data_IF_872773013189
#
_entry.id   IF_872773013189
#
_cell.length_a   1.000
_cell.length_b   1.000
_cell.length_c   1.000
_cell.angle_alpha   90.00
_cell.angle_beta   90.00
_cell.angle_gamma   90.00
#
_symmetry.space_group_name_H-M   'P 1'
#
loop_
_entity.id
_entity.type
_entity.pdbx_description
1 polymer ?
#
# COMPACT_ATOMS: atom_id res chain seq x y z
N UNK A 1 8.55 -6.10 -16.71
CA UNK A 1 9.08 -7.34 -17.00
C UNK A 1 10.27 -7.19 -16.28
N UNK A 2 11.08 -8.53 -15.76
CA UNK A 2 11.41 -8.50 -14.63
C UNK A 2 13.28 -9.40 -14.91
N UNK A 3 13.08 -9.99 -16.10
CA UNK A 3 14.20 -10.80 -16.58
C UNK A 3 15.00 -9.60 -17.87
N UNK A 4 16.07 -9.83 -17.98
CA UNK A 4 16.66 -8.93 -19.06
C UNK A 4 17.39 -9.34 -19.97
N UNK A 5 17.64 -8.99 -21.35
CA UNK A 5 18.66 -9.08 -22.57
C UNK A 5 20.36 -8.97 -22.04
N UNK A 6 20.81 -10.17 -22.10
CA UNK A 6 22.04 -10.00 -22.06
C UNK A 6 22.64 -9.27 -22.71
N UNK A 7 22.65 -8.54 -23.87
CA UNK A 7 23.09 -7.94 -24.88
C UNK A 7 23.12 -6.24 -24.71
N UNK A 8 21.90 -5.94 -24.68
CA UNK A 8 21.03 -4.67 -24.19
C UNK A 8 20.46 -4.04 -22.85
N UNK A 9 20.05 -5.29 -22.11
CA UNK A 9 19.37 -4.85 -20.58
C UNK A 9 17.89 -4.53 -20.92
N UNK A 10 17.54 -4.35 -22.56
CA UNK A 10 16.29 -4.32 -22.17
C UNK A 10 15.51 -5.66 -21.69
N UNK A 11 14.00 -5.07 -21.09
CA UNK A 11 13.36 -5.87 -20.56
C UNK A 11 12.90 -7.09 -21.45
N UNK A 12 12.94 -8.16 -21.16
CA UNK A 12 11.87 -9.32 -22.15
C UNK A 12 11.55 -10.44 -20.92
N UNK A 13 10.42 -11.10 -21.47
CA UNK A 13 10.20 -12.71 -21.28
C UNK A 13 10.86 -13.47 -20.89
N UNK A 14 10.64 -14.25 -20.24
CA UNK A 14 11.32 -15.21 -19.44
C UNK A 14 11.58 -16.55 -20.50
N UNK A 15 10.44 -16.24 -21.32
CA UNK A 15 10.21 -17.65 -22.27
C UNK A 15 10.52 -17.07 -24.09
N UNK A 16 10.85 -15.99 -24.29
CA UNK A 16 11.03 -15.25 -25.15
C UNK A 16 12.01 -16.29 -26.03
N UNK A 17 12.11 -16.06 -27.45
CA UNK A 17 12.98 -16.63 -28.13
C UNK A 17 14.49 -15.68 -28.32
N UNK A 18 13.69 -14.35 -29.17
CA UNK A 18 14.38 -13.29 -29.33
C UNK A 18 14.06 -11.78 -28.37
N UNK A 19 14.77 -10.88 -28.11
CA UNK A 19 15.33 -9.72 -27.93
C UNK A 19 14.19 -9.23 -28.87
N UNK A 20 13.18 -8.43 -28.52
CA UNK A 20 12.55 -7.59 -29.07
C UNK A 20 13.35 -6.00 -29.65
N UNK A 21 14.07 -6.20 -28.80
CA UNK A 21 15.10 -4.33 -29.10
C UNK A 21 16.17 -4.37 -29.84
N UNK A 22 17.12 -5.83 -29.51
CA UNK A 22 18.35 -5.33 -29.95
C UNK A 22 18.21 -7.14 -31.19
N UNK A 23 17.44 -7.58 -31.08
CA UNK A 23 17.86 -8.65 -32.13
C UNK A 23 18.53 -10.01 -31.51
N UNK A 24 18.82 -9.78 -30.76
CA UNK A 24 19.84 -11.46 -29.55
C UNK A 24 18.97 -12.30 -29.85
N UNK A 25 19.11 -13.36 -29.81
CA UNK A 25 19.06 -15.16 -30.25
C UNK A 25 18.93 -15.32 -28.60
N UNK A 26 18.00 -14.88 -27.89
CA UNK A 26 17.39 -16.05 -26.56
C UNK A 26 18.11 -17.16 -26.09
N UNK A 27 17.75 -17.78 -27.41
CA UNK A 27 17.91 -19.73 -27.60
C UNK A 27 19.15 -20.21 -27.38
N UNK A 28 20.54 -18.84 -27.45
CA UNK A 28 21.98 -19.28 -27.84
C UNK A 28 22.61 -18.69 -26.02
N UNK A 29 21.87 -17.14 -25.88
CA UNK A 29 22.24 -17.21 -24.88
C UNK A 29 21.06 -16.35 -23.97
N UNK A 30 20.54 -17.07 -22.84
CA UNK A 30 19.32 -16.75 -21.69
C UNK A 30 19.28 -15.42 -21.59
N UNK A 31 17.78 -14.95 -21.41
CA UNK A 31 17.74 -14.09 -20.10
C UNK A 31 17.64 -13.83 -18.70
N UNK A 32 18.53 -12.91 -18.41
CA UNK A 32 19.61 -12.59 -17.25
C UNK A 32 18.64 -12.24 -15.90
N UNK A 33 18.66 -12.28 -15.10
CA UNK A 33 18.07 -11.91 -13.84
C UNK A 33 18.32 -10.23 -13.76
N UNK A 34 17.87 -9.74 -12.58
CA UNK A 34 18.36 -8.64 -12.23
C UNK A 34 20.03 -8.29 -11.92
N UNK A 35 20.39 -9.84 -11.19
CA UNK A 35 21.67 -9.86 -10.77
C UNK A 35 22.72 -10.45 -11.74
N UNK A 36 22.44 -10.51 -13.16
CA UNK A 36 23.10 -10.68 -14.07
C UNK A 36 23.23 -12.28 -14.00
N UNK A 37 22.00 -12.89 -13.52
CA UNK A 37 22.48 -14.91 -13.59
C UNK A 37 21.57 -14.97 -15.02
N UNK A 38 22.04 -16.34 -15.36
CA UNK A 38 21.41 -16.69 -16.70
C UNK A 38 20.27 -17.77 -16.08
N UNK A 39 18.77 -17.13 -16.19
CA UNK A 39 17.13 -18.26 -15.91
C UNK A 39 17.42 -19.33 -16.43
N UNK A 40 17.63 -19.75 -17.72
CA UNK A 40 17.98 -21.03 -17.92
C UNK A 40 19.07 -21.90 -17.08
N UNK A 41 19.90 -21.32 -17.00
CA UNK A 41 20.83 -22.27 -15.58
C UNK A 41 20.61 -22.07 -14.37
N UNK A 42 19.52 -21.33 -13.80
CA UNK A 42 19.11 -21.45 -12.77
C UNK A 42 17.86 -22.37 -12.66
N UNK A 43 16.71 -22.47 -13.51
CA UNK A 43 15.91 -23.58 -13.76
C UNK A 43 16.37 -24.64 -14.01
N UNK A 44 17.36 -25.35 -14.25
CA UNK A 44 18.45 -26.66 -14.26
C UNK A 44 19.17 -26.84 -13.14
N UNK A 45 19.79 -25.81 -12.23
CA UNK A 45 20.41 -25.74 -11.24
C UNK A 45 18.91 -26.56 -10.04
N UNK A 46 17.28 -25.83 -10.41
CA UNK A 46 16.81 -26.06 -9.59
C UNK A 46 16.20 -27.63 -9.97
N UNK A 47 15.81 -27.58 -10.73
CA UNK A 47 15.34 -29.13 -11.14
C UNK A 47 16.20 -30.28 -10.62
N UNK A 48 17.26 -30.03 -10.61
CA UNK A 48 18.64 -30.85 -10.33
C UNK A 48 18.43 -31.44 -8.74
N UNK A 49 18.50 -30.29 -7.64
CA UNK A 49 18.37 -30.34 -6.42
C UNK A 49 17.16 -31.39 -5.49
N UNK A 50 17.86 -32.20 -5.17
CA UNK A 50 17.06 -33.44 -4.53
C UNK A 50 16.71 -33.41 -3.56
N UNK A 51 16.62 -32.05 -3.26
CA UNK A 51 15.89 -31.60 -1.50
C UNK A 51 15.24 -30.91 -1.57
N UNK A 52 13.96 -30.63 -2.59
CA UNK A 52 13.00 -29.61 -2.65
C UNK A 52 11.88 -30.70 -3.33
N UNK A 53 10.72 -30.57 -3.07
CA UNK A 53 9.62 -31.18 -3.63
C UNK A 53 9.55 -30.89 -5.25
N UNK A 54 8.40 -31.78 -5.74
CA UNK A 54 8.51 -30.99 -7.30
C UNK A 54 7.71 -30.07 -7.26
N UNK A 55 6.63 -29.53 -5.90
CA UNK A 55 5.72 -28.32 -5.88
C UNK A 55 6.75 -27.30 -5.93
N UNK A 56 7.55 -27.41 -4.87
CA UNK A 56 8.64 -26.08 -4.60
C UNK A 56 9.57 -25.72 -6.04
N UNK A 57 9.81 -26.91 -6.55
CA UNK A 57 10.32 -26.80 -7.76
C UNK A 57 10.06 -25.65 -8.56
N UNK A 58 8.66 -26.17 -8.97
CA UNK A 58 7.96 -25.60 -10.19
C UNK A 58 7.51 -24.02 -9.36
N UNK A 59 7.54 -23.60 -8.06
CA UNK A 59 7.28 -22.14 -7.23
C UNK A 59 8.55 -21.58 -7.77
N UNK A 60 9.77 -22.36 -7.46
CA UNK A 60 11.20 -21.33 -7.63
C UNK A 60 11.11 -21.22 -9.04
N UNK A 61 10.90 -21.80 -9.97
CA UNK A 61 10.92 -21.17 -11.14
C UNK A 61 10.26 -20.80 -12.10
N UNK A 62 8.50 -20.42 -10.90
CA UNK A 62 7.84 -19.28 -11.74
C UNK A 62 8.38 -18.16 -10.88
N UNK A 63 8.74 -18.10 -9.88
CA UNK A 63 9.54 -16.66 -8.76
C UNK A 63 11.03 -16.24 -9.69
N UNK A 64 11.79 -16.91 -10.50
CA UNK A 64 13.03 -17.01 -11.29
C UNK A 64 12.11 -16.16 -12.73
N UNK A 65 11.13 -16.92 -13.52
CA UNK A 65 10.51 -16.18 -14.13
C UNK A 65 10.07 -14.71 -14.08
N UNK A 66 9.36 -14.62 -13.08
CA UNK A 66 8.99 -13.36 -12.42
C UNK A 66 10.27 -12.94 -12.18
N UNK A 67 11.03 -13.00 -12.21
CA UNK A 67 12.56 -12.57 -11.72
C UNK A 67 12.62 -11.80 -10.02
N UNK A 68 12.63 -12.45 -9.77
CA UNK A 68 12.89 -12.45 -8.23
C UNK A 68 14.79 -12.82 -7.69
N UNK A 69 14.95 -11.95 -7.23
CA UNK A 69 16.64 -12.26 -6.91
C UNK A 69 17.08 -13.91 -6.27
N UNK A 70 17.72 -14.44 -7.10
CA UNK A 70 18.33 -15.86 -7.10
C UNK A 70 19.12 -16.12 -5.47
N UNK A 71 19.61 -14.43 -5.64
CA UNK A 71 20.58 -14.89 -3.90
C UNK A 71 19.74 -14.63 -2.70
N UNK A 72 18.16 -13.89 -2.43
CA UNK A 72 17.74 -14.17 -1.42
C UNK A 72 16.95 -14.75 -1.61
N UNK A 73 16.59 -15.72 -2.76
CA UNK A 73 16.26 -17.30 -2.68
C UNK A 73 17.26 -18.62 -2.54
N UNK A 74 18.73 -17.85 -2.20
CA UNK A 74 19.24 -19.09 -1.79
C UNK A 74 19.49 -20.33 -3.13
N UNK A 75 20.16 -19.70 -4.13
CA UNK A 75 19.96 -20.81 -5.06
C UNK A 75 21.40 -19.82 -5.57
N UNK A 76 22.05 -18.67 -5.33
CA UNK A 76 23.48 -18.29 -5.53
C UNK A 76 23.98 -17.34 -4.83
N UNK A 77 25.23 -17.68 -4.96
CA UNK A 77 26.04 -16.69 -3.95
C UNK A 77 25.97 -15.38 -4.35
N UNK A 78 26.15 -14.97 -3.00
CA UNK A 78 26.59 -13.23 -3.17
C UNK A 78 27.91 -13.34 -3.83
N UNK A 79 28.22 -12.31 -4.47
CA UNK A 79 29.54 -11.86 -5.16
C UNK A 79 30.57 -11.54 -4.09
N UNK A 80 31.82 -11.60 -3.89
CA UNK A 80 32.61 -10.94 -3.00
C UNK A 80 32.74 -9.85 -2.11
N UNK A 81 31.85 -9.07 -3.23
CA UNK A 81 31.56 -7.13 -3.19
C UNK A 81 30.42 -7.13 -2.50
N UNK A 82 29.30 -8.07 -2.61
CA UNK A 82 27.82 -8.09 -2.48
C UNK A 82 28.15 -8.86 -1.14
N UNK A 83 29.21 -9.91 -0.96
CA UNK A 83 29.39 -10.65 0.64
C UNK A 83 30.07 -9.24 1.83
N UNK A 84 30.59 -8.84 1.20
CA UNK A 84 31.14 -7.89 1.82
C UNK A 84 30.55 -6.21 2.29
N UNK A 85 29.02 -6.53 1.54
CA UNK A 85 28.23 -5.78 2.12
C UNK A 85 27.54 -6.26 2.69
N UNK A 86 26.93 -7.67 2.65
CA UNK A 86 26.42 -8.44 3.96
C UNK A 86 26.89 -8.70 5.00
N UNK A 87 28.40 -8.85 5.08
CA UNK A 87 29.30 -8.70 6.14
C UNK A 87 29.36 -7.78 6.94
N UNK A 88 29.26 -6.43 6.02
CA UNK A 88 29.47 -5.44 6.69
C UNK A 88 27.99 -5.14 7.42
N UNK A 89 26.81 -5.71 6.84
CA UNK A 89 25.29 -5.39 7.72
C UNK A 89 25.53 -6.70 8.75
N UNK A 90 25.62 -7.52 8.58
CA UNK A 90 25.66 -8.72 9.64
C UNK A 90 26.99 -8.26 10.86
N UNK A 91 27.99 -7.40 10.23
CA UNK A 91 28.86 -7.35 12.07
C UNK A 91 28.50 -5.96 12.48
N UNK A 92 27.33 -5.57 12.06
CA UNK A 92 26.49 -4.18 12.44
C UNK A 92 25.80 -4.86 13.91
N UNK A 93 25.51 -5.81 14.32
CA UNK A 93 24.89 -6.39 15.23
C UNK A 93 25.88 -7.23 16.58
N UNK A 94 26.89 -6.25 16.51
CA UNK A 94 27.65 -6.79 17.99
C UNK A 94 28.23 -5.14 18.71
N UNK A 95 27.66 -5.27 19.95
CA UNK A 95 27.76 -3.16 20.33
C UNK A 95 29.29 -3.08 20.79
N UNK A 96 29.50 -2.00 19.12
CA UNK A 96 30.56 -0.89 19.31
C UNK A 96 29.69 -0.07 19.56
N UNK A 97 29.85 1.45 20.25
CA UNK A 97 30.20 2.40 20.35
C UNK A 97 29.70 3.45 19.00
N UNK A 98 28.00 3.93 19.39
CA UNK A 98 27.67 5.17 18.46
C UNK A 98 28.22 5.23 17.39
N UNK A 99 27.70 5.30 16.09
CA UNK A 99 27.85 5.71 14.84
C UNK A 99 26.52 6.74 14.86
N UNK A 100 26.71 8.15 14.26
CA UNK A 100 25.65 9.07 14.19
C UNK A 100 24.22 8.85 12.87
N UNK A 101 24.75 7.80 12.38
CA UNK A 101 23.87 6.69 11.53
C UNK A 101 22.74 6.39 12.32
N UNK A 102 23.00 5.41 13.79
CA UNK A 102 22.21 4.60 14.45
C UNK A 102 21.37 5.68 15.79
N UNK A 103 22.17 6.85 15.98
CA UNK A 103 21.17 7.75 16.61
C UNK A 103 20.16 8.21 15.97
N UNK A 104 19.98 8.35 14.26
CA UNK A 104 19.06 8.85 13.52
C UNK A 104 17.90 7.16 13.53
N UNK A 105 18.23 6.34 13.44
CA UNK A 105 17.66 4.73 13.33
C UNK A 105 16.62 4.83 15.09
N UNK A 106 17.47 5.11 16.04
CA UNK A 106 17.10 4.72 17.28
C UNK A 106 16.10 6.06 17.61
N UNK A 107 16.39 7.33 16.91
CA UNK A 107 15.23 8.56 17.41
C UNK A 107 14.23 8.11 16.39
N UNK A 108 14.06 8.13 15.01
CA UNK A 108 13.26 7.42 14.58
C UNK A 108 12.42 6.02 14.33
N UNK A 109 12.61 4.87 15.29
CA UNK A 109 11.86 4.10 16.19
C UNK A 109 11.38 4.54 17.15
N UNK A 110 12.26 5.57 17.96
CA UNK A 110 11.79 6.22 19.20
C UNK A 110 10.33 7.44 19.33
N UNK A 111 10.46 8.16 18.14
CA UNK A 111 9.19 9.06 17.55
C UNK A 111 8.55 8.68 17.02
N UNK A 112 8.36 7.48 16.39
CA UNK A 112 7.39 6.76 15.26
C UNK A 112 6.52 5.76 16.10
N UNK A 113 7.21 5.35 17.28
CA UNK A 113 6.42 3.93 18.51
C UNK A 113 4.79 5.10 19.09
N UNK A 114 4.91 6.30 18.91
CA UNK A 114 3.58 6.39 19.17
C UNK A 114 2.39 6.67 18.74
N UNK A 115 1.20 6.17 18.53
CA UNK A 115 -0.15 6.27 18.54
C UNK A 115 -0.46 5.88 17.62
N UNK A 116 0.18 6.38 15.91
CA UNK A 116 -0.24 5.90 14.45
C UNK A 116 0.09 4.50 14.34
N UNK A 117 -0.38 3.54 13.98
CA UNK A 117 0.28 2.68 12.79
C UNK A 117 0.72 3.32 11.43
N UNK A 118 2.62 4.05 11.67
CA UNK A 118 2.53 4.71 10.12
C UNK A 118 3.11 3.09 9.52
N UNK A 119 2.91 3.57 8.16
CA UNK A 119 4.00 2.19 7.14
C UNK A 119 5.41 2.49 7.24
N UNK A 120 5.74 1.39 7.52
CA UNK A 120 7.77 1.98 7.57
C UNK A 120 8.16 2.22 7.00
N UNK A 121 7.73 1.97 5.37
CA UNK A 121 8.18 3.08 4.29
C UNK A 121 7.78 4.17 3.96
N UNK A 122 6.83 4.38 4.32
CA UNK A 122 6.49 5.63 3.94
C UNK A 122 7.08 6.52 5.32
N UNK A 123 7.36 6.22 6.59
CA UNK A 123 8.22 7.04 7.57
C UNK A 123 9.64 6.64 6.98
N UNK A 124 10.36 5.26 6.01
CA UNK A 124 11.35 5.81 5.95
C UNK A 124 11.52 7.04 4.73
N UNK A 125 10.74 6.58 3.42
CA UNK A 125 10.88 8.05 2.19
C UNK A 125 10.60 9.32 2.90
N UNK A 126 10.04 9.59 3.85
CA UNK A 126 9.47 10.75 4.74
C UNK A 126 10.97 10.89 5.29
N UNK A 127 11.97 10.20 5.69
CA UNK A 127 12.98 10.69 6.95
C UNK A 127 13.78 10.75 5.28
N UNK A 128 14.25 9.79 4.28
CA UNK A 128 15.13 10.31 3.66
C UNK A 128 15.33 11.45 2.64
N UNK A 129 13.83 12.35 2.57
CA UNK A 129 13.43 13.42 1.74
C UNK A 129 13.60 14.59 2.99
N UNK A 130 13.37 13.94 4.14
CA UNK A 130 13.51 15.23 5.23
C UNK A 130 15.05 15.69 6.05
N UNK A 131 16.07 14.34 5.73
CA UNK A 131 16.66 14.59 6.96
C UNK A 131 17.65 15.34 7.14
N UNK A 132 17.93 16.56 5.63
CA UNK A 132 18.50 17.50 5.89
C UNK A 132 17.83 18.73 5.81
N UNK A 133 16.73 18.94 6.07
CA UNK A 133 15.54 19.94 6.50
C UNK A 133 15.72 20.49 8.17
N UNK A 134 15.13 21.61 8.13
CA UNK A 134 15.29 22.44 8.97
C UNK A 134 14.52 21.99 10.09
N UNK A 135 13.16 21.18 9.99
CA UNK A 135 12.19 20.63 10.49
C UNK A 135 12.91 19.52 10.84
N UNK A 136 13.62 19.04 10.12
CA UNK A 136 13.86 17.51 10.89
C UNK A 136 15.15 17.55 12.03
N UNK A 137 15.61 18.79 11.96
CA UNK A 137 16.99 18.86 12.98
C UNK A 137 16.09 19.20 14.43
N UNK A 138 14.50 19.71 14.37
CA UNK A 138 13.79 20.28 15.40
C UNK A 138 12.86 18.81 16.01
N UNK A 139 12.78 18.04 14.99
CA UNK A 139 12.72 16.61 15.67
C UNK A 139 13.51 15.71 16.09
N UNK A 140 14.13 15.48 15.20
CA UNK A 140 15.79 14.95 15.85
C UNK A 140 16.29 14.98 17.32
N UNK A 141 15.67 17.17 17.15
CA UNK A 141 16.42 17.19 18.80
C UNK A 141 15.14 17.40 20.19
N UNK A 142 14.31 16.30 19.65
CA UNK A 142 13.16 16.36 20.48
C UNK A 142 12.05 17.30 20.27
N UNK A 143 12.49 18.84 19.63
CA UNK A 143 11.72 20.29 20.05
C UNK A 143 10.46 20.03 19.24
N UNK A 144 9.97 19.15 18.65
CA UNK A 144 8.92 18.48 17.59
C UNK A 144 8.31 17.12 17.95
N UNK A 145 7.25 17.18 18.77
CA UNK A 145 6.79 15.68 18.77
C UNK A 145 5.68 15.59 18.12
N UNK A 146 6.36 14.65 17.58
CA UNK A 146 5.50 13.77 16.34
C UNK A 146 4.03 12.72 17.17
N UNK A 147 4.10 12.52 18.41
CA UNK A 147 3.46 11.75 18.83
C UNK A 147 2.12 12.68 19.95
N UNK A 148 2.82 14.00 19.35
CA UNK A 148 1.71 15.23 19.80
C UNK A 148 0.00 14.53 19.55
N UNK A 149 -1.15 14.59 20.70
CA UNK A 149 -2.29 14.61 20.43
C UNK A 149 -2.87 15.30 19.11
N UNK A 150 -2.26 16.83 18.55
CA UNK A 150 -2.73 17.70 17.77
C UNK A 150 -2.39 17.00 16.70
N UNK A 151 -0.96 16.81 16.25
CA UNK A 151 -0.55 16.09 15.47
C UNK A 151 -0.91 14.69 14.72
N UNK A 152 -1.22 13.88 15.74
CA UNK A 152 -1.75 12.38 15.40
C UNK A 152 -3.61 12.74 14.75
N UNK A 153 -4.11 14.04 15.32
CA UNK A 153 -5.54 14.04 14.76
C UNK A 153 -5.20 14.50 13.20
N UNK A 154 -4.49 15.87 13.37
CA UNK A 154 -4.21 16.31 11.77
C UNK A 154 -3.97 15.14 10.83
N UNK A 155 -3.04 14.17 11.19
CA UNK A 155 -2.75 13.33 10.46
C UNK A 155 -3.70 12.26 9.83
N UNK A 156 -4.29 11.97 11.02
CA UNK A 156 -5.84 11.05 10.93
C UNK A 156 -7.04 11.80 10.08
N UNK A 157 -6.79 13.31 9.98
CA UNK A 157 -7.54 14.16 9.27
C UNK A 157 -7.66 13.93 8.04
N UNK A 158 -6.10 14.23 7.72
CA UNK A 158 -5.43 13.82 5.97
C UNK A 158 -5.94 12.57 5.29
N UNK A 159 -5.65 11.49 6.32
CA UNK A 159 -5.89 10.34 5.80
C UNK A 159 -7.70 10.12 5.53
N UNK A 160 -8.42 10.71 6.22
CA UNK A 160 -9.79 10.74 6.11
C UNK A 160 -10.52 11.26 4.61
N UNK A 161 -9.34 12.26 4.57
CA UNK A 161 -9.63 13.12 2.85
C UNK A 161 -8.86 12.81 2.15
N UNK A 162 -8.41 11.68 2.29
CA UNK A 162 -7.61 10.98 0.80
C UNK A 162 -8.62 9.48 0.78
N UNK A 163 -9.34 9.05 1.69
CA UNK A 163 -9.80 8.25 1.60
C UNK A 163 -11.53 8.23 0.95
N UNK A 164 -11.82 9.71 1.32
CA UNK A 164 -12.92 10.59 0.64
C UNK A 164 -12.98 10.95 -1.14
N UNK A 165 -11.51 10.53 -1.09
CA UNK A 165 -11.42 11.15 -2.61
C UNK A 165 -11.02 9.44 -3.37
N UNK A 166 -10.23 8.17 -2.70
CA UNK A 166 -10.64 7.17 -3.34
C UNK A 166 -12.17 6.65 -2.94
N UNK A 167 -13.21 6.89 -2.12
CA UNK A 167 -14.01 6.39 -2.09
C UNK A 167 -15.34 7.08 -3.13
N UNK A 168 -14.54 8.25 -3.29
CA UNK A 168 -15.45 9.07 -4.94
C UNK A 168 -15.00 8.36 -6.58
N UNK A 169 -13.35 8.17 -6.58
CA UNK A 169 -12.72 7.58 -7.44
C UNK A 169 -13.49 5.87 -7.52
N UNK A 170 -13.76 5.40 -6.56
CA UNK A 170 -14.19 4.09 -6.73
C UNK A 170 -16.04 4.10 -6.94
N UNK A 171 -16.15 5.20 -7.39
CA UNK A 171 -17.97 5.37 -7.69
C UNK A 171 -18.96 5.00 -6.66
N UNK A 172 -18.25 4.82 -5.03
CA UNK A 172 -19.14 4.56 -4.24
C UNK A 172 -19.82 5.41 -3.15
N UNK A 173 -19.68 6.81 -3.94
CA UNK A 173 -20.36 8.13 -3.66
C UNK A 173 -21.24 8.81 -4.89
N UNK A 174 -22.66 8.49 -4.60
CA UNK A 174 -23.78 8.99 -6.21
C UNK A 174 -24.09 10.26 -6.03
N UNK A 175 -23.91 10.97 -5.04
CA UNK A 175 -24.37 12.21 -4.54
C UNK A 175 -23.36 13.04 -3.66
N UNK A 176 -22.45 13.65 -4.95
CA UNK A 176 -21.31 14.69 -4.49
C UNK A 176 -22.16 15.68 -4.07
N UNK A 177 -21.45 16.61 -3.08
CA UNK A 177 -22.32 17.97 -2.57
C UNK A 177 -21.94 19.08 -3.59
N UNK A 178 -20.15 19.30 -3.96
CA UNK A 178 -19.28 20.13 -4.96
C UNK A 178 -19.64 19.43 -6.61
N UNK A 179 -19.60 20.26 -7.29
CA UNK A 179 -19.08 19.85 -9.08
C UNK A 179 -17.55 19.51 -9.28
N UNK A 180 -17.03 20.21 -8.44
CA UNK A 180 -15.52 19.91 -8.41
C UNK A 180 -15.28 18.74 -7.99
N UNK A 181 -15.85 17.65 -6.95
CA UNK A 181 -15.33 16.24 -6.67
C UNK A 181 -15.91 15.44 -8.35
N UNK A 182 -16.99 16.28 -8.92
CA UNK A 182 -17.16 14.93 -10.32
C UNK A 182 -16.00 15.18 -11.28
N UNK A 183 -15.37 16.11 -10.87
CA UNK A 183 -14.03 15.72 -11.85
C UNK A 183 -12.68 14.45 -11.48
N UNK A 184 -13.19 14.12 -10.20
CA UNK A 184 -12.43 13.10 -9.98
C UNK A 184 -12.72 11.93 -10.73
N UNK A 185 -11.78 11.27 -11.28
CA UNK A 185 -11.83 10.21 -12.65
C UNK A 185 -12.88 8.86 -12.23
N UNK A 186 -13.76 8.13 -12.34
CA UNK A 186 -14.21 7.39 -11.97
C UNK A 186 -13.48 6.03 -12.10
N UNK A 187 -13.33 4.89 -11.30
CA UNK A 187 -11.90 4.29 -11.65
C UNK A 187 -13.55 2.64 -12.00
N UNK A 188 -14.39 2.70 -11.90
CA UNK A 188 -15.42 1.62 -12.04
C UNK A 188 -15.09 0.63 -13.53
N UNK A 189 -15.00 -0.66 -13.23
CA UNK A 189 -15.15 -1.81 -14.20
C UNK A 189 -16.89 -1.16 -14.83
N UNK A 190 -16.70 -1.06 -16.35
CA UNK A 190 -17.79 -0.87 -16.89
C UNK A 190 -18.47 -1.99 -16.72
N UNK A 191 -19.53 -2.26 -16.14
CA UNK A 191 -21.06 -3.37 -16.40
C UNK A 191 -21.41 -3.96 -17.40
N UNK A 192 -21.04 -3.66 -18.75
CA UNK A 192 -21.02 -4.23 -19.91
C UNK A 192 -20.28 -4.74 -20.83
N UNK A 193 -20.11 -5.97 -21.29
CA UNK A 193 -19.00 -6.46 -22.14
C UNK A 193 -18.78 -6.15 -23.21
N UNK A 194 -19.76 -5.16 -23.74
CA UNK A 194 -19.61 -4.74 -24.96
C UNK A 194 -20.22 -3.15 -25.34
N UNK A 195 -18.80 -2.61 -25.77
CA UNK A 195 -19.32 -0.92 -26.33
C UNK A 195 -20.58 -0.81 -26.59
N UNK A 196 -21.44 0.18 -26.08
CA UNK A 196 -22.66 0.20 -27.08
C UNK A 196 -22.75 1.55 -27.81
N UNK A 197 -21.55 1.85 -28.39
CA UNK A 197 -21.10 2.26 -29.51
C UNK A 197 -20.81 1.90 -31.07
N UNK A 198 -19.99 0.02 -30.81
CA UNK A 198 -19.78 -0.30 -31.79
C UNK A 198 -19.58 -1.91 -31.53
N UNK A 199 -20.26 -2.37 -30.34
CA UNK A 199 -20.61 -3.55 -30.26
C UNK A 199 -19.28 -4.63 -29.93
N UNK A 200 -17.99 -4.46 -30.13
CA UNK A 200 -17.16 -4.47 -29.74
C UNK A 200 -16.66 -5.13 -28.11
N UNK A 201 -16.20 -6.31 -27.40
CA UNK A 201 -15.66 -6.67 -26.68
C UNK A 201 -15.01 -5.69 -26.16
N UNK A 202 -15.20 -5.35 -25.14
CA UNK A 202 -14.54 -4.25 -23.89
C UNK A 202 -13.54 -5.18 -22.98
N UNK A 203 -13.65 -6.34 -23.02
CA UNK A 203 -12.83 -7.52 -22.57
C UNK A 203 -11.75 -7.45 -23.81
N UNK A 204 -11.47 -7.52 -25.30
CA UNK A 204 -10.73 -7.57 -25.94
C UNK A 204 -9.92 -6.49 -25.80
N UNK A 205 -10.17 -5.23 -25.13
CA UNK A 205 -9.91 -4.24 -25.18
C UNK A 205 -9.19 -3.83 -23.77
N UNK A 206 -9.33 -5.17 -22.80
CA UNK A 206 -8.56 -4.98 -21.31
C UNK A 206 -7.49 -3.96 -21.63
N UNK A 207 -6.18 -4.51 -22.08
CA UNK A 207 -5.32 -3.40 -21.98
C UNK A 207 -4.90 -1.69 -22.10
N UNK A 208 -6.23 -1.13 -23.35
CA UNK A 208 -6.36 -0.46 -23.54
C UNK A 208 -7.17 0.21 -21.97
N UNK A 209 -8.12 -0.61 -21.55
CA UNK A 209 -8.99 0.12 -20.22
C UNK A 209 -7.66 0.19 -18.96
N UNK A 210 -6.79 -0.95 -18.81
CA UNK A 210 -5.92 -0.94 -17.83
C UNK A 210 -4.95 0.46 -18.36
N UNK A 211 -4.41 0.59 -19.48
CA UNK A 211 -3.87 1.85 -19.41
C UNK A 211 -4.87 3.36 -18.94
N UNK A 212 -5.89 3.17 -19.31
CA UNK A 212 -6.98 3.98 -18.63
C UNK A 212 -6.66 4.14 -17.43
N UNK A 213 -6.89 3.29 -17.16
CA UNK A 213 -7.01 3.01 -15.14
C UNK A 213 -5.66 3.41 -14.63
N UNK A 214 -4.33 3.17 -15.07
CA UNK A 214 -3.02 3.07 -14.79
C UNK A 214 -3.03 4.99 -14.70
N UNK A 215 -3.40 5.35 -16.11
CA UNK A 215 -3.23 6.87 -16.34
C UNK A 215 -3.77 7.89 -15.05
N UNK A 216 -5.28 7.48 -14.91
CA UNK A 216 -6.25 8.07 -14.17
C UNK A 216 -5.87 7.16 -12.77
N UNK A 217 -5.58 6.54 -12.36
CA UNK A 217 -5.37 5.80 -10.69
C UNK A 217 -4.11 6.91 -10.72
N UNK A 218 -3.27 7.55 -11.28
CA UNK A 218 -2.17 8.04 -10.91
C UNK A 218 -2.98 9.58 -10.15
N UNK A 219 -3.86 9.99 -11.15
CA UNK A 219 -4.48 10.93 -11.05
C UNK A 219 -5.19 11.06 -9.97
N UNK A 220 -5.53 9.95 -9.37
CA UNK A 220 -6.48 9.47 -8.29
C UNK A 220 -5.32 9.72 -7.25
N UNK A 221 -4.82 9.37 -7.13
CA UNK A 221 -3.44 9.02 -6.15
C UNK A 221 -2.79 10.12 -5.71
N UNK A 222 -2.34 11.23 -6.93
CA UNK A 222 -1.94 12.25 -6.46
C UNK A 222 -3.24 13.89 -5.47
N UNK A 223 -4.38 13.35 -6.53
CA UNK A 223 -5.63 14.01 -5.79
C UNK A 223 -5.52 13.63 -4.28
N UNK A 224 -5.30 12.29 -4.09
CA UNK A 224 -5.36 11.76 -2.10
C UNK A 224 -4.70 12.14 -1.45
N UNK A 225 -2.99 12.23 -1.93
CA UNK A 225 -1.72 12.80 -1.47
C UNK A 225 -1.61 14.29 -0.89
N UNK A 226 -2.58 15.20 -2.18
CA UNK A 226 -2.36 16.71 -2.08
C UNK A 226 -4.32 16.70 -0.93
N UNK A 227 -4.46 16.13 -1.24
CA UNK A 227 -6.18 16.59 -0.08
C UNK A 227 -5.44 16.09 1.23
N UNK A 228 -5.05 15.06 1.29
CA UNK A 228 -4.26 14.70 2.35
C UNK A 228 -3.37 15.43 3.10
N UNK A 229 -2.72 16.24 2.34
CA UNK A 229 -1.05 16.87 2.92
C UNK A 229 -1.60 18.23 3.16
N UNK A 230 -3.15 18.74 2.61
CA UNK A 230 -3.55 20.17 2.52
C UNK A 230 -4.26 19.93 3.67
N UNK A 231 -4.87 19.22 3.99
CA UNK A 231 -5.88 18.66 5.35
C UNK A 231 -4.95 18.66 6.24
N UNK A 232 -3.97 18.28 6.99
CA UNK A 232 -3.09 17.62 7.77
C UNK A 232 -2.37 18.97 7.78
N UNK A 233 -1.50 20.24 7.38
CA UNK A 233 -1.05 20.96 6.65
C UNK A 233 -2.23 22.39 7.67
N UNK A 234 -3.48 22.30 7.20
CA UNK A 234 -4.41 23.27 7.72
C UNK A 234 -4.73 22.76 9.22
N UNK A 235 -4.80 21.96 9.66
CA UNK A 235 -5.37 21.64 10.76
C UNK A 235 -3.96 21.83 11.72
N UNK A 236 -2.90 21.41 11.45
CA UNK A 236 -1.78 21.87 11.76
C UNK A 236 -1.12 23.39 12.20
N UNK A 237 -1.28 24.16 11.09
CA UNK A 237 -1.32 25.52 10.82
C UNK A 237 -2.31 26.05 11.57
N UNK A 238 -3.56 25.52 12.06
CA UNK A 238 -4.37 25.99 12.95
C UNK A 238 -4.52 25.37 14.36
N UNK A 239 -3.98 24.65 14.78
CA UNK A 239 -3.61 24.81 16.03
C UNK A 239 -2.62 25.64 16.50
N UNK A 240 -1.24 25.67 15.55
CA UNK A 240 -0.18 26.28 16.47
C UNK A 240 -0.64 28.00 15.90
N UNK A 241 -1.49 28.71 15.36
CA UNK A 241 -2.17 29.74 15.21
C UNK A 241 -3.14 30.10 17.03
N UNK A 242 -3.78 29.07 16.85
CA UNK A 242 -4.59 29.16 17.86
C UNK A 242 -3.59 29.26 19.43
N UNK A 243 -2.38 28.58 19.24
CA UNK A 243 -1.55 28.54 20.38
C UNK A 243 -1.12 29.86 20.61
N UNK A 244 -0.43 30.41 19.47
CA UNK A 244 0.49 31.63 19.13
C UNK A 244 -0.85 33.35 20.01
N UNK A 245 -1.61 32.70 19.47
CA UNK A 245 -3.00 33.98 20.02
C UNK A 245 -3.50 33.64 21.58
N UNK A 246 -3.52 32.44 21.99
CA UNK A 246 -3.61 31.96 23.38
C UNK A 246 -2.02 32.72 24.40
N UNK A 247 -1.02 32.40 23.59
CA UNK A 247 -0.03 32.99 24.44
C UNK A 247 0.55 34.84 24.14
N UNK A 248 0.13 35.44 23.29
CA UNK A 248 0.17 36.67 23.22
C UNK A 248 -1.16 37.31 23.89
N UNK A 249 -2.80 36.52 24.57
CA UNK A 249 -3.29 37.19 24.89
C UNK A 249 -2.38 36.89 26.66
N UNK A 250 -1.74 35.96 26.96
CA UNK A 250 -1.53 35.35 28.58
C UNK A 250 -0.21 36.86 28.43
N UNK A 251 0.59 37.06 27.64
CA UNK A 251 1.52 37.93 27.07
C UNK A 251 0.85 39.83 27.49
N UNK A 252 0.16 39.63 27.18
CA UNK A 252 -0.68 40.93 27.16
C UNK A 252 -1.54 41.30 28.52
N UNK A 253 -2.36 39.86 29.31
CA UNK A 253 -2.24 40.18 30.37
C UNK A 253 -1.03 40.33 31.51
N UNK A 254 -0.01 39.64 31.36
CA UNK A 254 0.82 39.90 32.23
C UNK A 254 1.97 41.05 32.06
N UNK A 255 1.60 41.62 30.85
CA UNK A 255 1.74 42.91 30.74
C UNK A 255 1.25 43.71 31.22
N UNK A 256 0.03 43.90 30.91
CA UNK A 256 -1.27 44.89 32.00
C UNK A 256 -1.03 44.44 33.30
N UNK A 257 -0.83 43.01 33.92
CA UNK A 257 -1.03 43.01 35.12
C UNK A 257 0.68 43.94 35.82
N UNK A 258 1.67 43.96 35.23
CA UNK A 258 3.15 44.74 35.07
C UNK A 258 2.67 46.13 35.30
N UNK A 259 2.39 46.47 34.54
CA UNK A 259 1.71 48.07 34.67
C UNK A 259 1.18 48.27 35.53
N UNK A 260 -0.19 47.61 35.93
CA UNK A 260 -0.88 47.82 37.31
C UNK A 260 -0.28 47.69 38.40
N UNK A 261 1.36 46.51 38.31
CA UNK A 261 1.69 47.19 39.93
C UNK A 261 2.45 47.72 40.34
N UNK A 262 2.35 48.80 41.35
CA UNK A 262 2.89 49.32 41.97
C UNK A 262 4.22 48.85 42.57
N UNK A 263 5.67 49.32 42.08
CA UNK A 263 6.86 48.97 42.67
C UNK A 263 7.24 49.06 44.01
N UNK A 264 6.37 50.47 44.49
CA UNK A 264 6.84 49.89 46.35
C UNK A 264 5.97 48.91 47.09
N UNK A 265 4.80 48.47 46.88
CA UNK A 265 4.13 47.75 47.12
C UNK A 265 4.43 46.62 46.78
N UNK A 266 5.63 46.30 45.74
CA UNK A 266 5.85 45.08 45.57
C UNK A 266 7.00 44.63 46.20
N UNK A 267 8.01 45.38 46.30
CA UNK A 267 9.38 45.50 47.29
C UNK A 267 8.61 45.44 48.70
N UNK A 268 7.90 46.00 49.68
CA UNK A 268 7.11 45.66 50.70
C UNK A 268 6.63 44.61 50.50
N UNK A 269 5.87 44.06 50.22
CA UNK A 269 5.77 42.19 50.23
C UNK A 269 6.26 41.40 49.95
N UNK A 270 7.76 41.38 49.34
CA UNK A 270 8.82 40.87 49.04
C UNK A 270 9.50 41.03 50.47
N UNK A 271 9.55 42.08 50.77
CA UNK A 271 10.53 42.12 52.30
C UNK A 271 9.64 41.66 53.27
N UNK A 272 8.28 41.37 53.47
CA UNK A 272 7.60 41.13 54.34
C UNK A 272 7.87 39.56 54.42
N UNK A 273 7.61 39.08 52.83
CA UNK A 273 7.97 37.31 52.61
C UNK A 273 9.14 36.53 53.49
N UNK A 274 10.40 37.73 52.76
CA UNK A 274 11.98 37.54 53.15
C UNK A 274 12.03 37.29 54.63
N UNK A 275 11.28 38.75 55.13
CA UNK A 275 11.46 38.39 56.43
C UNK A 275 10.74 37.58 57.41
N UNK A 276 9.08 37.28 57.01
CA UNK A 276 8.74 35.99 57.24
C UNK A 276 9.53 34.69 57.44
N UNK A 277 9.98 34.36 56.12
CA UNK A 277 11.02 32.97 56.24
C UNK A 277 12.22 33.52 56.94
N UNK A 278 13.09 34.33 56.94
CA UNK A 278 13.68 34.93 57.61
C UNK A 278 13.86 34.19 59.16
N UNK A 279 12.75 34.61 59.72
CA UNK A 279 12.22 34.75 61.13
C UNK A 279 12.01 33.20 61.32
N UNK A 280 11.10 32.62 60.51
CA UNK A 280 10.88 31.20 60.81
C UNK A 280 12.00 30.18 60.46
N UNK A 281 13.41 30.63 59.89
CA UNK A 281 14.32 29.87 60.08
C UNK A 281 14.96 30.24 61.02
N UNK A 282 15.03 31.47 61.33
CA UNK A 282 16.29 31.65 62.83
C UNK A 282 15.16 31.18 63.84
N UNK A 283 13.92 30.90 63.94
CA UNK A 283 12.93 30.64 64.98
C UNK A 283 13.24 28.84 65.33
N UNK A 284 13.56 28.31 64.04
CA UNK A 284 13.60 26.93 64.27
C UNK A 284 15.12 26.51 64.70
N UNK A 285 16.10 27.62 63.94
CA UNK A 285 17.72 27.18 64.26
C UNK A 285 17.67 27.75 65.88
N UNK A 286 16.95 28.53 66.51
CA UNK A 286 16.49 29.08 67.68
C UNK A 286 16.43 27.38 68.66
N UNK A 287 15.40 27.12 68.39
CA UNK A 287 14.48 26.29 69.36
C UNK A 287 15.47 24.94 68.71
N UNK A 288 16.12 24.56 68.14
CA UNK A 288 16.83 23.86 68.15
C UNK A 288 18.54 23.65 69.05
N UNK A 289 19.01 24.76 68.47
CA UNK A 289 19.68 25.47 70.04
C UNK A 289 19.60 25.48 71.25
N UNK A 290 18.30 25.85 71.78
CA UNK A 290 17.76 25.86 73.22
C UNK A 290 17.38 24.27 73.55
N UNK A 291 17.17 23.18 72.93
CA UNK A 291 17.02 21.90 72.89
C UNK A 291 18.03 21.18 73.41
N UNK A 292 19.09 21.72 72.77
CA UNK A 292 20.14 21.10 72.66
C UNK A 292 20.85 21.37 74.10
N UNK A 293 20.97 22.99 74.28
CA UNK A 293 21.78 23.20 75.23
C UNK A 293 20.34 22.32 76.50
N UNK A 294 19.22 22.51 76.61
CA UNK A 294 18.77 22.19 77.90
C UNK A 294 18.41 20.52 78.13
N UNK A 295 18.73 19.78 77.13
CA UNK A 295 19.75 18.48 77.06
C UNK A 295 20.54 18.15 77.69
N UNK A 296 21.71 19.06 77.32
CA UNK A 296 22.76 19.09 77.92
C UNK A 296 22.73 19.41 79.47
N UNK A 297 21.95 20.23 80.01
CA UNK A 297 21.36 20.50 81.27
C UNK A 297 21.12 19.63 81.96
N UNK A 298 19.63 18.70 81.06
CA UNK A 298 19.14 17.94 82.14
C UNK A 298 19.76 16.68 82.16
N UNK A 299 21.15 16.26 81.24
CA UNK A 299 22.09 15.21 81.19
C UNK A 299 23.17 16.02 82.67
N UNK A 300 23.55 17.05 82.72
CA UNK A 300 24.73 17.59 83.89
C UNK A 300 23.67 17.11 85.09
N UNK A 301 22.71 17.62 85.21
CA UNK A 301 21.37 17.68 86.15
C UNK A 301 21.23 16.27 86.75
N UNK A 302 20.50 15.06 85.67
CA UNK A 302 20.47 13.65 85.44
C UNK A 302 22.17 12.72 86.55
N UNK A 303 23.35 13.52 85.94
CA UNK A 303 24.59 12.89 86.80
C UNK A 303 24.95 13.56 87.87
N UNK A 304 24.62 14.45 87.98
CA UNK A 304 24.57 15.29 89.26
C UNK A 304 23.85 14.86 90.54
N UNK A 305 22.32 14.78 89.99
CA UNK A 305 21.85 13.32 90.87
C UNK A 305 21.51 12.11 91.17
N UNK A 306 22.63 11.79 90.11
CA UNK A 306 23.27 10.18 90.51
C UNK A 306 24.52 9.57 91.38
N UNK A 307 24.64 11.22 91.59
CA UNK A 307 26.09 11.41 92.77
C UNK A 307 25.78 10.98 93.95
N UNK A 308 24.40 11.59 94.46
CA UNK A 308 23.65 12.18 95.66
C UNK A 308 22.59 10.54 95.90
N UNK A 309 22.44 9.74 94.41
CA UNK A 309 21.78 8.41 95.00
C UNK A 309 22.68 7.22 95.41
N UNK A 310 23.64 7.40 95.78
CA UNK A 310 24.89 6.46 95.83
C UNK A 310 24.54 6.23 97.61
N UNK A 311 23.91 6.93 98.51
CA UNK A 311 23.51 6.09 100.02
C UNK A 311 22.37 5.86 100.40
N UNK A 312 22.31 4.93 99.69
CA UNK A 312 20.61 4.32 100.27
C UNK A 312 20.70 2.54 99.61
N UNK A 313 21.23 1.74 100.24
CA UNK A 313 19.94 0.54 99.94
C UNK A 313 19.89 -0.90 99.28
N UNK A 314 20.77 -1.51 99.63
CA UNK A 314 20.25 -2.74 98.32
C UNK A 314 18.78 -3.38 98.39
N UNK A 315 18.15 -4.02 97.64
CA UNK A 315 17.46 -5.16 97.44
C UNK A 315 17.39 -5.89 96.01
N UNK A 316 17.78 -6.55 95.74
CA UNK A 316 16.95 -7.59 94.56
C UNK A 316 16.61 -6.96 93.29
N UNK A 317 17.53 -7.86 92.67
CA UNK A 317 16.81 -8.53 91.06
C UNK A 317 15.76 -9.50 90.74
N UNK A 318 15.04 -9.78 89.70
CA UNK A 318 15.63 -10.16 88.36
C UNK A 318 15.28 -9.79 86.91
N UNK A 319 16.48 -10.14 85.76
CA UNK A 319 16.23 -10.56 84.82
C UNK A 319 15.27 -10.19 83.27
N UNK A 320 15.26 -9.49 82.60
CA UNK A 320 15.54 -9.93 81.14
C UNK A 320 14.29 -9.66 80.33
N UNK A 321 14.35 -8.45 79.46
CA UNK A 321 15.02 -9.41 78.21
C UNK A 321 15.26 -8.38 76.96
N UNK A 322 16.29 -8.55 76.08
CA UNK A 322 16.52 -7.66 74.69
C UNK A 322 15.08 -7.70 73.76
N UNK A 323 14.79 -6.50 73.60
CA UNK A 323 14.07 -6.19 72.18
C UNK A 323 14.55 -6.30 70.86
N UNK A 324 14.94 -7.24 69.98
CA UNK A 324 15.69 -7.13 68.80
C UNK A 324 14.57 -7.38 68.01
N UNK A 325 14.19 -6.58 66.78
CA UNK A 325 13.01 -7.28 66.06
C UNK A 325 14.24 -8.09 64.80
N UNK A 326 13.33 -8.87 64.60
CA UNK A 326 14.09 -10.03 63.92
C UNK A 326 13.09 -9.91 62.24
N UNK A 327 13.61 -9.81 61.17
CA UNK A 327 13.32 -9.99 60.08
C UNK A 327 12.20 -11.56 59.94
N UNK A 328 11.12 -11.78 58.88
CA UNK A 328 10.92 -12.71 58.50
C UNK A 328 11.00 -13.19 56.96
N UNK A 329 10.79 -14.48 56.55
CA UNK A 329 11.67 -14.24 55.08
C UNK A 329 10.23 -14.64 53.72
N UNK A 330 10.41 -14.76 52.48
CA UNK A 330 9.68 -15.47 51.74
C UNK A 330 9.87 -16.64 51.83
N UNK A 331 8.47 -17.44 51.23
CA UNK A 331 9.00 -18.54 50.28
C UNK A 331 7.88 -18.73 49.11
N UNK A 332 8.62 -18.81 47.80
CA UNK A 332 8.26 -19.12 46.55
C UNK A 332 8.18 -20.66 46.59
N UNK A 333 7.57 -21.41 45.20
CA UNK A 333 6.10 -21.85 44.50
C UNK A 333 6.28 -23.09 44.87
N UNK A 334 5.06 -23.99 44.56
CA UNK A 334 5.38 -25.07 43.67
C UNK A 334 4.22 -25.81 42.90
N UNK A 335 4.83 -26.29 41.99
CA UNK A 335 4.70 -26.57 40.94
C UNK A 335 3.15 -28.25 41.25
N UNK A 336 2.90 -28.10 39.60
CA UNK A 336 2.10 -29.14 39.15
C UNK A 336 1.17 -29.27 38.14
N UNK A 337 0.96 -28.98 36.97
CA UNK A 337 1.27 -30.83 35.83
C UNK A 337 0.09 -31.92 36.44
N UNK A 338 -0.84 -31.74 35.47
CA UNK A 338 -0.26 -32.43 34.39
C UNK A 338 -1.93 -33.00 33.65
N UNK A 339 -1.85 -32.91 31.70
CA UNK A 339 -2.65 -33.31 30.88
C UNK A 339 -3.81 -34.46 30.88
N UNK A 340 -4.92 -35.34 30.66
CA UNK A 340 -4.65 -35.25 29.18
C UNK A 340 -5.86 -35.01 28.24
N UNK A 341 -5.70 -35.23 26.68
CA UNK A 341 -7.03 -35.60 25.53
C UNK A 341 -7.62 -37.07 25.96
N UNK A 342 -9.34 -36.79 25.40
CA UNK A 342 -8.80 -36.70 23.64
C UNK A 342 -10.52 -36.72 23.31
N UNK A 343 -10.71 -36.53 22.40
CA UNK A 343 -12.01 -36.28 20.73
C UNK A 343 -12.59 -37.24 20.80
N UNK A 344 -14.05 -37.69 19.44
CA UNK A 344 -14.03 -37.04 18.29
C UNK A 344 -15.40 -36.91 17.69
N UNK A 345 -15.06 -36.52 16.32
CA UNK A 345 -16.34 -36.80 14.79
C UNK A 345 -17.47 -36.17 14.94
N UNK A 346 -17.90 -35.56 13.61
CA UNK A 346 -17.20 -36.00 12.30
C UNK A 346 -17.96 -35.22 11.27
N UNK A 347 -17.44 -35.06 9.78
CA UNK A 347 -17.35 -35.61 8.33
C UNK A 347 -18.56 -35.01 7.31
N UNK A 348 -18.46 -34.36 6.71
CA UNK A 348 -18.62 -35.09 5.07
C UNK A 348 -17.89 -34.36 3.78
N UNK A 349 -17.12 -34.26 3.09
CA UNK A 349 -17.08 -34.91 1.31
C UNK A 349 -18.00 -34.19 0.22
N UNK A 350 -17.50 -33.93 -1.29
CA UNK A 350 -17.03 -34.19 -1.96
C UNK A 350 -16.42 -33.36 -3.26
N UNK A 351 -16.05 -33.48 -4.00
CA UNK A 351 -15.10 -34.58 -5.25
C UNK A 351 -15.50 -33.67 -6.56
N UNK A 352 -14.39 -33.91 -7.46
CA UNK A 352 -14.12 -33.21 -8.96
C UNK A 352 -15.19 -33.48 -10.48
N UNK A 353 -14.59 -33.97 -11.22
CA UNK A 353 -13.58 -33.63 -12.41
C UNK A 353 -13.80 -32.95 -13.74
N UNK A 354 -12.46 -32.37 -14.31
CA UNK A 354 -12.09 -31.70 -15.91
C UNK A 354 -13.04 -32.91 -16.88
N UNK A 355 -12.95 -32.40 -18.59
CA UNK A 355 -11.76 -33.08 -18.86
C UNK A 355 -11.21 -31.48 -20.35
N UNK A 356 -10.57 -32.18 -21.53
CA UNK A 356 -9.79 -31.57 -22.14
C UNK A 356 -9.91 -31.80 -23.87
N UNK A 357 -8.66 -31.06 -24.56
CA UNK A 357 -8.06 -31.14 -25.93
C UNK A 357 -9.11 -30.10 -27.29
N UNK A 358 -8.26 -30.04 -28.14
CA UNK A 358 -6.77 -30.18 -28.93
C UNK A 358 -6.85 -29.47 -29.87
N UNK A 359 -5.87 -29.37 -30.33
CA UNK A 359 -5.11 -28.62 -31.26
C UNK A 359 -5.77 -28.46 -32.88
N UNK A 360 -6.13 -27.82 -33.94
CA UNK A 360 -5.46 -27.32 -35.24
C UNK A 360 -4.81 -26.22 -36.25
N UNK A 361 -3.81 -26.52 -37.49
CA UNK A 361 -3.07 -25.34 -37.85
C UNK A 361 -3.57 -25.13 -39.21
N UNK A 362 -2.82 -24.10 -39.85
CA UNK A 362 -2.56 -23.36 -41.22
C UNK A 362 -3.24 -23.95 -42.21
N UNK A 363 -3.01 -23.41 -43.45
CA UNK A 363 -3.01 -22.33 -44.98
C UNK A 363 -3.83 -22.00 -45.98
N UNK A 364 -3.34 -21.56 -46.92
CA UNK A 364 -3.60 -20.21 -47.14
C UNK A 364 -3.65 -19.38 -48.32
N UNK A 365 -4.34 -18.67 -48.55
CA UNK A 365 -5.41 -17.82 -49.92
C UNK A 365 -4.05 -16.69 -50.44
N UNK A 366 -4.33 -17.07 -51.55
CA UNK A 366 -3.17 -16.24 -52.87
C UNK A 366 -3.74 -14.51 -52.81
N UNK A 367 -2.85 -13.67 -53.21
CA UNK A 367 -2.18 -12.10 -53.68
C UNK A 367 -3.58 -11.29 -54.20
N UNK A 368 -3.49 -9.86 -53.55
CA UNK A 368 -4.85 -9.00 -53.50
C UNK A 368 -3.73 -8.06 -55.12
N UNK A 369 -4.74 -7.41 -55.62
CA UNK A 369 -4.07 -6.55 -56.52
C UNK A 369 -4.34 -5.22 -55.57
N UNK A 370 -3.62 -4.19 -56.31
CA UNK A 370 -3.91 -2.74 -55.48
C UNK A 370 -4.71 -1.67 -56.05
N UNK A 371 -5.79 -1.22 -55.05
CA UNK A 371 -6.32 0.11 -55.67
C UNK A 371 -6.20 1.34 -54.51
N UNK A 372 -6.23 2.82 -55.40
CA UNK A 372 -5.03 3.70 -54.93
C UNK A 372 -5.67 4.96 -53.80
N UNK A 373 -5.28 5.60 -53.23
CA UNK A 373 -5.05 6.12 -52.15
C UNK A 373 -5.92 6.96 -51.87
N UNK A 374 -7.04 7.70 -53.19
CA UNK A 374 -8.08 8.73 -52.90
C UNK A 374 -9.29 8.23 -52.68
N UNK A 375 -9.35 7.04 -52.32
CA UNK A 375 -10.75 6.54 -51.79
C UNK A 375 -10.59 6.27 -50.19
N UNK A 376 -10.09 6.64 -49.73
CA UNK A 376 -9.90 6.11 -48.06
C UNK A 376 -10.23 7.48 -47.27
N UNK A 377 -10.45 8.60 -48.02
CA UNK A 377 -11.02 9.74 -46.90
C UNK A 377 -12.47 10.15 -46.36
N UNK A 378 -13.17 9.63 -47.58
CA UNK A 378 -14.58 10.04 -47.67
C UNK A 378 -15.48 9.00 -48.19
N UNK A 379 -16.49 8.37 -47.45
CA UNK A 379 -17.33 7.17 -47.78
C UNK A 379 -17.47 7.00 -48.72
N UNK A 380 -16.63 5.78 -49.29
CA UNK A 380 -16.65 5.28 -51.25
C UNK A 380 -17.92 4.73 -51.10
N UNK A 381 -18.92 5.48 -52.15
CA UNK A 381 -20.28 4.81 -52.86
C UNK A 381 -20.14 3.24 -52.16
N UNK A 382 -21.65 2.61 -51.97
CA UNK A 382 -22.13 1.04 -51.88
C UNK A 382 -21.75 0.77 -53.50
N UNK A 383 -20.53 -0.23 -53.55
CA UNK A 383 -20.62 -0.85 -54.79
C UNK A 383 -21.97 -1.70 -54.71
N UNK A 384 -22.69 -1.78 -56.06
CA UNK A 384 -23.44 -2.06 -56.18
C UNK A 384 -23.22 -3.44 -57.48
N UNK A 385 -23.37 -4.59 -57.14
CA UNK A 385 -23.40 -5.97 -57.76
C UNK A 385 -24.51 -6.31 -57.89
N UNK A 386 -25.02 -6.71 -58.83
CA UNK A 386 -26.73 -7.12 -58.90
C UNK A 386 -26.96 -8.70 -59.45
N UNK A 387 -27.62 -9.22 -58.75
CA UNK A 387 -28.29 -10.80 -58.56
C UNK A 387 -28.92 -10.92 -59.95
N UNK A 388 -28.68 -11.49 -60.87
CA UNK A 388 -29.29 -12.56 -61.96
C UNK A 388 -29.69 -13.77 -61.84
N UNK A 389 -30.95 -14.47 -61.51
CA UNK A 389 -31.37 -15.95 -60.91
C UNK A 389 -32.23 -16.06 -59.89
N UNK A 390 -33.07 -17.27 -59.83
CA UNK A 390 -33.28 -17.50 -59.13
C UNK A 390 -33.30 -17.27 -57.38
N UNK A 391 -34.59 -16.77 -56.40
CA UNK A 391 -34.41 -16.41 -55.70
C UNK A 391 -33.90 -17.41 -54.45
N UNK A 392 -33.85 -18.42 -54.56
CA UNK A 392 -33.51 -19.29 -53.69
C UNK A 392 -32.08 -19.75 -53.95
N UNK A 393 -31.56 -18.72 -54.86
CA UNK A 393 -30.24 -19.25 -54.95
C UNK A 393 -29.42 -17.79 -54.64
N UNK A 394 -29.98 -16.96 -54.34
CA UNK A 394 -29.33 -15.34 -54.18
C UNK A 394 -28.85 -15.83 -52.97
N UNK A 395 -29.21 -16.60 -51.81
CA UNK A 395 -28.40 -16.67 -50.40
C UNK A 395 -27.10 -16.96 -50.39
N UNK A 396 -27.16 -18.37 -51.54
CA UNK A 396 -25.57 -18.76 -51.50
C UNK A 396 -24.58 -18.18 -52.69
N UNK A 397 -25.29 -17.16 -53.51
CA UNK A 397 -24.36 -16.19 -54.31
C UNK A 397 -24.33 -14.84 -53.82
N UNK A 398 -24.86 -14.50 -52.83
CA UNK A 398 -23.86 -13.21 -52.15
C UNK A 398 -23.16 -13.51 -51.09
N UNK A 399 -23.01 -14.88 -50.37
CA UNK A 399 -22.23 -15.55 -49.85
C UNK A 399 -20.48 -15.09 -50.07
N UNK A 400 -20.95 -15.71 -51.86
CA UNK A 400 -19.76 -16.14 -52.63
C UNK A 400 -19.12 -14.53 -53.57
N UNK A 401 -20.11 -13.75 -53.66
CA UNK A 401 -20.06 -12.77 -54.62
C UNK A 401 -19.91 -11.22 -54.23
N UNK A 402 -20.77 -11.16 -53.09
CA UNK A 402 -21.25 -9.56 -52.91
C UNK A 402 -20.88 -9.52 -50.95
N UNK A 403 -20.30 -10.23 -50.15
CA UNK A 403 -19.35 -9.82 -48.94
C UNK A 403 -19.01 -8.06 -49.01
N UNK A 404 -18.05 -8.04 -49.91
CA UNK A 404 -17.45 -6.96 -50.26
C UNK A 404 -18.14 -5.64 -50.47
N UNK A 405 -19.44 -6.00 -50.58
CA UNK A 405 -20.69 -4.95 -50.72
C UNK A 405 -21.04 -4.30 -49.22
N UNK A 406 -20.83 -4.92 -48.27
CA UNK A 406 -21.33 -4.31 -47.17
C UNK A 406 -20.57 -3.26 -46.67
N UNK A 407 -20.86 -2.88 -45.95
CA UNK A 407 -20.67 -1.26 -45.36
C UNK A 407 -19.71 -1.71 -44.35
N UNK A 408 -18.44 -1.32 -44.10
CA UNK A 408 -17.51 -1.32 -42.94
C UNK A 408 -17.93 0.01 -42.02
N UNK A 409 -18.00 0.28 -41.35
CA UNK A 409 -18.25 1.09 -40.21
C UNK A 409 -16.83 1.60 -39.67
N UNK A 410 -15.81 0.71 -39.94
CA UNK A 410 -14.82 1.16 -39.14
C UNK A 410 -13.36 1.15 -40.10
N UNK A 411 -13.95 1.13 -41.31
CA UNK A 411 -12.82 1.11 -42.47
C UNK A 411 -11.93 0.45 -42.92
N UNK A 412 -11.99 -0.53 -42.31
CA UNK A 412 -10.81 -1.42 -41.64
C UNK A 412 -9.58 -1.95 -43.28
N UNK A 413 -11.21 -1.87 -44.23
CA UNK A 413 -10.96 -2.15 -45.59
C UNK A 413 -11.31 -4.01 -45.89
N UNK A 414 -11.13 -4.42 -44.51
CA UNK A 414 -11.44 -6.02 -44.55
C UNK A 414 -13.08 -6.39 -45.01
N UNK A 415 -12.83 -7.10 -45.86
CA UNK A 415 -13.94 -7.77 -46.28
C UNK A 415 -14.52 -9.00 -45.66
N UNK A 416 -16.15 -9.01 -45.01
CA UNK A 416 -16.64 -10.05 -44.61
C UNK A 416 -16.58 -11.44 -45.01
N UNK A 417 -16.00 -12.35 -44.36
CA UNK A 417 -15.90 -13.81 -44.53
C UNK A 417 -17.11 -14.50 -44.50
N UNK A 418 -17.58 -15.27 -44.94
CA UNK A 418 -19.34 -16.36 -44.36
C UNK A 418 -19.00 -16.80 -42.78
N UNK A 419 -17.80 -16.96 -42.58
CA UNK A 419 -17.48 -17.93 -41.38
C UNK A 419 -17.10 -16.93 -40.14
N UNK A 420 -17.17 -15.83 -40.43
CA UNK A 420 -17.47 -15.08 -39.65
C UNK A 420 -18.34 -14.62 -38.48
N UNK A 421 -17.80 -14.89 -37.25
CA UNK A 421 -19.05 -14.88 -36.04
C UNK A 421 -18.98 -13.29 -35.91
N UNK A 422 -20.16 -13.05 -35.55
CA UNK A 422 -21.22 -11.89 -35.45
C UNK A 422 -21.53 -11.44 -34.03
N UNK A 423 -21.80 -12.54 -33.80
CA UNK A 423 -22.56 -12.43 -32.05
C UNK A 423 -22.04 -13.88 -31.54
N UNK A 424 -21.75 -13.69 -30.04
CA UNK A 424 -21.56 -14.81 -29.49
C UNK A 424 -22.60 -14.95 -27.81
N UNK A 425 -22.94 -16.01 -27.57
CA UNK A 425 -23.19 -16.54 -26.47
C UNK A 425 -22.97 -18.21 -26.01
N UNK A 426 -23.82 -18.12 -24.41
CA UNK A 426 -23.51 -19.73 -23.58
C UNK A 426 -24.20 -20.24 -24.89
N UNK A 427 -25.08 -20.09 -25.70
CA UNK A 427 -25.81 -21.38 -25.94
C UNK A 427 -25.28 -21.22 -27.64
N UNK A 428 -24.37 -20.47 -28.41
CA UNK A 428 -24.11 -20.24 -29.49
C UNK A 428 -23.40 -18.92 -29.95
N UNK A 429 -23.04 -19.15 -31.52
CA UNK A 429 -22.16 -18.67 -32.41
C UNK A 429 -23.48 -17.87 -33.28
N UNK A 430 -23.60 -16.86 -33.52
CA UNK A 430 -24.41 -16.26 -34.95
C UNK A 430 -23.49 -15.98 -35.79
N UNK A 431 -23.06 -16.24 -37.54
CA UNK A 431 -22.15 -15.99 -38.18
C UNK A 431 -22.98 -15.37 -39.58
N UNK A 432 -22.17 -14.87 -40.15
CA UNK A 432 -22.38 -14.16 -41.26
C UNK A 432 -23.15 -14.79 -42.55
N UNK A 433 -23.06 -15.66 -42.80
CA UNK A 433 -23.61 -16.97 -43.04
C UNK A 433 -25.16 -17.48 -42.51
N UNK A 434 -25.14 -17.20 -41.33
CA UNK A 434 -26.09 -17.85 -40.61
C UNK A 434 -27.17 -16.67 -41.10
N UNK A 435 -27.15 -15.35 -40.69
CA UNK A 435 -28.06 -13.73 -41.25
C UNK A 435 -28.62 -13.96 -42.59
N UNK A 436 -27.31 -14.26 -43.65
CA UNK A 436 -27.58 -14.42 -45.17
C UNK A 436 -29.18 -15.26 -45.21
N UNK A 437 -28.75 -16.67 -45.01
CA UNK A 437 -29.28 -17.95 -45.26
C UNK A 437 -30.77 -17.71 -44.60
N UNK A 438 -30.88 -17.61 -43.20
CA UNK A 438 -31.95 -17.09 -42.84
C UNK A 438 -32.95 -16.46 -42.77
N UNK A 439 -32.01 -14.91 -43.27
CA UNK A 439 -32.97 -13.47 -43.30
C UNK A 439 -33.59 -13.93 -45.13
N UNK A 440 -32.75 -14.33 -46.26
CA UNK A 440 -33.15 -15.55 -47.16
C UNK A 440 -34.24 -16.20 -47.15
N UNK A 441 -35.06 -16.78 -46.31
CA UNK A 441 -35.62 -18.01 -46.08
C UNK A 441 -36.31 -17.25 -45.22
N UNK A 442 -36.35 -16.78 -44.27
CA UNK A 442 -37.39 -16.62 -43.09
C UNK A 442 -37.22 -14.88 -42.87
N UNK A 443 -36.52 -13.77 -43.86
CA UNK A 443 -36.45 -12.69 -43.55
C UNK A 443 -36.31 -12.34 -41.92
N UNK A 444 -36.93 -10.92 -41.41
CA UNK A 444 -35.84 -10.30 -40.56
C UNK A 444 -36.95 -10.90 -39.16
N UNK A 445 -37.79 -11.73 -39.44
CA UNK A 445 -38.38 -12.38 -38.21
C UNK A 445 -37.44 -13.88 -37.94
N UNK A 446 -37.55 -14.22 -38.97
CA UNK A 446 -36.36 -15.79 -38.80
C UNK A 446 -34.72 -15.07 -37.75
N UNK A 447 -34.71 -14.09 -37.94
CA UNK A 447 -33.40 -13.52 -37.23
C UNK A 447 -33.51 -13.65 -36.01
N UNK A 448 -32.65 -14.35 -35.00
CA UNK A 448 -32.37 -14.68 -33.65
C UNK A 448 -32.32 -12.85 -33.03
N UNK A 449 -32.42 -12.70 -31.68
CA UNK A 449 -32.50 -11.61 -30.81
C UNK A 449 -30.68 -11.41 -31.09
N UNK A 450 -29.78 -12.67 -30.89
CA UNK A 450 -28.70 -12.67 -30.60
C UNK A 450 -28.36 -12.07 -32.00
N UNK A 451 -28.88 -12.12 -32.82
CA UNK A 451 -28.02 -11.95 -34.31
C UNK A 451 -27.83 -9.86 -34.35
N UNK A 452 -29.17 -9.70 -33.63
CA UNK A 452 -29.30 -8.38 -33.97
C UNK A 452 -28.43 -7.53 -32.83
N UNK A 453 -27.80 -8.30 -31.58
CA UNK A 453 -26.61 -7.43 -30.49
C UNK A 453 -25.47 -6.69 -31.75
N UNK A 454 -25.39 -7.48 -33.05
CA UNK A 454 -24.23 -7.17 -33.82
C UNK A 454 -24.61 -6.23 -34.93
N UNK A 455 -24.24 -4.68 -34.88
CA UNK A 455 -25.00 -3.63 -35.93
C UNK A 455 -24.46 -4.50 -37.62
N UNK A 456 -23.70 -5.01 -37.36
CA UNK A 456 -23.39 -5.75 -38.78
C UNK A 456 -24.53 -6.69 -39.10
N UNK A 457 -25.59 -6.65 -38.77
CA UNK A 457 -26.40 -7.42 -39.14
C UNK A 457 -27.39 -6.54 -40.47
N UNK A 458 -27.69 -5.69 -39.86
CA UNK A 458 -28.54 -4.54 -40.63
C UNK A 458 -27.87 -3.89 -41.38
N UNK A 459 -26.17 -3.97 -41.88
CA UNK A 459 -25.17 -3.48 -42.69
C UNK A 459 -25.62 -4.55 -43.90
N UNK A 460 -25.41 -6.32 -43.43
CA UNK A 460 -25.92 -7.09 -44.35
C UNK A 460 -27.29 -7.42 -45.01
N UNK A 461 -28.18 -7.03 -44.06
CA UNK A 461 -29.54 -7.12 -44.77
C UNK A 461 -29.59 -5.92 -45.90
N UNK A 462 -29.03 -4.60 -45.50
CA UNK A 462 -28.97 -3.35 -46.46
C UNK A 462 -28.51 -3.86 -47.74
N UNK A 463 -27.10 -4.68 -47.94
CA UNK A 463 -26.32 -5.14 -48.57
C UNK A 463 -27.24 -6.24 -49.80
N UNK A 464 -27.97 -6.94 -49.04
CA UNK A 464 -28.31 -8.03 -49.25
C UNK A 464 -29.86 -7.51 -50.10
N UNK A 465 -30.46 -6.87 -49.73
CA UNK A 465 -31.63 -6.22 -50.53
C UNK A 465 -31.33 -5.27 -52.03
N UNK A 466 -29.95 -4.61 -51.55
CA UNK A 466 -29.35 -3.89 -52.49
C UNK A 466 -29.08 -4.81 -53.30
N UNK A 467 -28.67 -5.58 -53.90
CA UNK A 467 -28.06 -6.77 -54.48
C UNK A 467 -29.53 -7.38 -55.08
#
# INVERSE_FOLDING_TARGET
MPVHCPTCEAPVEATAKFCLQCGHDLLVIGPITSTGHDVRQLKELIRSRNDLAMAEKFDLIAKIEDGANPIELGLAAASEEDAAIALAAESAQAPRETSPNEAVSSAVNSALSGGITRNPAAAAAAAAISHETTAWSLVSGGKVDLNSAAFLQAMELGMEASHHIHDIAAGGIEALSSEDLKAIPVLKPPKKSFCPKCGSDIHSHTMLQWRKWRDHSGEVVQLQTQAGMETAIIQTAGHYLASIDALESQVQELQAALDAADPESVKEAMAAEFDNEIRAEISAELEAALRDQIEEEIRAELVASRTISSRAGTVGRPMGTTFRPKSTPTPKPAVKKTEEKPEPKEEVKEEKPEPKEEVKEEKPEPKQEKKSAAQMMFGGGRKKISFEGEEADKPQWFLDNALHTIYDPHGTGKELKPRTILARSSDGNVRVQDVVRIYGDQGVEGLSELAWTSPLTQYIIEAYDGC
#
